data_IF_103390157537
#
_entry.id   IF_103390157537
#
_cell.length_a   1.000
_cell.length_b   1.000
_cell.length_c   1.000
_cell.angle_alpha   90.00
_cell.angle_beta   90.00
_cell.angle_gamma   90.00
#
_symmetry.space_group_name_H-M   'P 1'
#
loop_
_entity.id
_entity.type
_entity.pdbx_description
1 polymer ?
#
# COMPACT_ATOMS: atom_id res chain seq x y z
N UNK A 1 -20.56 11.57 3.43
CA UNK A 1 -19.97 10.57 3.01
C UNK A 1 -19.13 11.35 1.82
N UNK A 2 -17.66 10.43 1.89
CA UNK A 2 -16.60 10.96 1.24
C UNK A 2 -16.51 10.36 -0.50
N UNK A 3 -16.73 11.22 -0.99
CA UNK A 3 -16.56 10.47 -2.72
C UNK A 3 -14.96 10.76 -2.85
N UNK A 4 -14.26 9.12 -2.82
CA UNK A 4 -13.10 9.54 -3.39
C UNK A 4 -13.49 9.12 -4.62
N UNK A 5 -13.03 10.28 -5.12
CA UNK A 5 -12.52 10.30 -6.75
C UNK A 5 -11.51 9.96 -6.96
N UNK A 6 -11.61 9.06 -8.07
CA UNK A 6 -10.32 7.93 -8.91
C UNK A 6 -9.21 8.71 -9.29
N UNK A 7 -9.03 9.78 -9.47
CA UNK A 7 -7.73 10.73 -9.36
C UNK A 7 -7.09 10.71 -8.46
N UNK A 8 -7.47 10.55 -6.92
CA UNK A 8 -7.07 10.36 -5.44
C UNK A 8 -6.54 9.69 -5.28
N UNK A 9 -7.23 8.44 -5.49
CA UNK A 9 -6.87 7.64 -5.64
C UNK A 9 -5.42 6.22 -6.25
N UNK A 10 -5.62 6.97 -7.30
CA UNK A 10 -4.26 6.88 -7.84
C UNK A 10 -2.62 7.50 -7.65
N UNK A 11 -2.55 8.85 -6.73
CA UNK A 11 -1.85 9.12 -6.01
C UNK A 11 -1.67 8.84 -5.12
N UNK A 12 -2.51 8.26 -4.16
CA UNK A 12 -2.18 7.75 -2.98
C UNK A 12 -1.60 6.57 -2.87
N UNK A 13 -2.07 5.71 -3.99
CA UNK A 13 -1.36 4.29 -4.21
C UNK A 13 -0.22 4.37 -4.67
N UNK A 14 -0.14 5.11 -5.49
CA UNK A 14 1.52 5.69 -5.75
C UNK A 14 2.43 6.23 -4.77
N UNK A 15 2.23 6.90 -3.86
CA UNK A 15 2.95 7.19 -2.63
C UNK A 15 3.22 6.17 -1.53
N UNK A 16 2.22 5.02 -1.55
CA UNK A 16 1.76 3.92 -0.45
C UNK A 16 3.22 3.44 -1.28
N UNK A 17 3.17 2.40 -2.61
CA UNK A 17 3.89 1.65 -3.49
C UNK A 17 5.28 2.93 -3.53
N UNK A 18 5.69 3.44 -3.44
CA UNK A 18 6.70 4.61 -2.69
C UNK A 18 7.50 3.74 -1.79
N UNK A 19 6.17 4.10 -0.92
CA UNK A 19 6.37 4.31 0.69
C UNK A 19 7.48 2.76 0.96
N UNK A 20 6.43 1.49 0.18
CA UNK A 20 7.14 -0.04 0.64
C UNK A 20 8.01 0.15 0.29
N UNK A 21 8.76 0.59 -1.15
CA UNK A 21 9.97 0.77 -1.66
C UNK A 21 11.48 1.08 -0.75
N UNK A 22 11.20 2.01 -0.33
CA UNK A 22 12.04 2.42 0.54
C UNK A 22 12.05 2.48 1.89
N UNK A 23 11.07 1.82 2.07
CA UNK A 23 11.15 0.71 3.46
C UNK A 23 11.53 -0.39 3.53
N UNK A 24 12.14 -1.20 2.08
CA UNK A 24 12.46 -2.14 1.82
C UNK A 24 13.49 -2.13 1.87
N UNK A 25 13.99 -1.01 0.91
CA UNK A 25 15.50 -0.47 0.40
C UNK A 25 16.21 -0.50 1.82
N UNK A 26 15.63 0.76 2.99
CA UNK A 26 16.42 0.78 4.26
C UNK A 26 16.46 -0.44 5.09
N UNK A 27 15.43 -1.95 4.79
CA UNK A 27 15.50 -2.92 5.33
C UNK A 27 16.57 -3.71 4.72
N UNK A 28 17.33 -3.63 3.93
CA UNK A 28 18.72 -4.46 2.80
C UNK A 28 19.67 -3.52 3.27
N UNK A 29 19.93 -2.25 3.71
CA UNK A 29 21.07 -1.78 4.35
C UNK A 29 21.20 -2.24 5.91
N UNK A 30 20.15 -2.72 6.24
CA UNK A 30 20.55 -3.43 7.68
C UNK A 30 20.86 -4.55 7.86
N UNK A 31 21.75 -4.62 9.14
CA UNK A 31 21.86 -6.09 9.43
C UNK A 31 20.34 -6.93 9.76
N UNK A 32 20.71 -8.19 9.95
CA UNK A 32 19.38 -8.66 10.65
C UNK A 32 19.32 -8.71 11.74
N UNK A 33 18.37 -7.78 12.28
CA UNK A 33 17.98 -6.79 13.61
C UNK A 33 16.24 -7.16 13.29
N UNK A 34 15.93 -6.78 14.44
CA UNK A 34 14.64 -6.38 14.68
C UNK A 34 13.98 -5.00 14.43
N UNK A 35 14.63 -4.12 14.05
CA UNK A 35 14.41 -3.00 13.28
C UNK A 35 14.22 -3.18 11.82
N UNK A 36 15.41 -3.90 11.15
CA UNK A 36 15.17 -4.80 9.97
C UNK A 36 13.61 -5.31 9.91
N UNK A 37 13.23 -6.39 10.46
CA UNK A 37 11.79 -6.92 10.38
C UNK A 37 10.80 -6.12 10.48
N UNK A 38 10.78 -5.10 11.12
CA UNK A 38 9.71 -3.81 11.59
C UNK A 38 9.73 -3.25 10.26
N UNK A 39 10.52 -2.53 9.30
CA UNK A 39 10.48 -2.49 8.56
C UNK A 39 9.92 -3.17 7.24
N UNK A 40 10.11 -4.17 7.08
CA UNK A 40 9.70 -4.97 6.18
C UNK A 40 8.10 -5.78 6.46
N UNK A 41 7.95 -5.54 8.27
CA UNK A 41 6.38 -6.01 8.21
C UNK A 41 5.49 -4.76 7.88
N UNK A 42 6.03 -3.36 7.92
CA UNK A 42 4.92 -2.15 7.46
C UNK A 42 5.47 -2.00 5.49
N UNK A 43 6.04 -2.58 4.90
CA UNK A 43 6.06 -2.82 3.60
C UNK A 43 4.73 -3.71 3.14
N UNK A 44 5.12 -4.72 4.09
CA UNK A 44 4.09 -5.93 3.98
C UNK A 44 2.89 -5.84 4.26
N UNK A 45 2.69 -4.24 5.48
CA UNK A 45 1.12 -4.26 5.60
C UNK A 45 0.69 -3.03 4.27
N UNK A 46 1.81 -2.26 3.79
CA UNK A 46 1.04 -1.30 2.88
C UNK A 46 1.04 -2.17 1.57
N UNK A 47 1.32 -3.07 1.45
CA UNK A 47 1.23 -3.97 0.03
C UNK A 47 -0.20 -4.99 0.45
N UNK A 48 -0.36 -5.25 1.41
CA UNK A 48 -1.59 -5.69 1.94
C UNK A 48 -3.01 -4.84 1.80
N UNK A 49 -2.62 -3.31 1.97
CA UNK A 49 -3.80 -2.30 2.02
C UNK A 49 -3.70 -2.04 0.61
N UNK A 50 -3.12 -1.98 -0.36
CA UNK A 50 -3.10 -1.59 -1.38
C UNK A 50 -3.77 -2.78 -2.33
N UNK A 51 -3.51 -4.03 -2.25
CA UNK A 51 -4.66 -5.38 -2.65
C UNK A 51 -5.72 -4.78 -2.18
N UNK A 52 -6.24 -4.25 -0.86
CA UNK A 52 -7.44 -4.57 -0.21
C UNK A 52 -8.20 -2.99 -1.21
N UNK A 53 -7.38 -2.02 -1.03
CA UNK A 53 -8.23 -1.13 -2.05
C UNK A 53 -8.38 -1.14 -3.47
N UNK A 54 -7.39 -1.94 -4.33
CA UNK A 54 -7.86 -2.66 -5.51
C UNK A 54 -9.31 -3.50 -5.51
N UNK A 55 -9.16 -3.79 -4.47
CA UNK A 55 -10.53 -5.22 -4.60
C UNK A 55 -11.57 -4.26 -4.00
N UNK A 56 -11.71 -3.33 -3.35
CA UNK A 56 -12.43 -2.44 -3.13
C UNK A 56 -13.19 -1.71 -4.42
N UNK A 57 -12.50 -1.38 -5.15
CA UNK A 57 -12.56 -0.62 -6.42
C UNK A 57 -12.65 -1.32 -7.58
N UNK A 58 -12.64 -2.47 -7.19
CA UNK A 58 -13.48 -3.10 -8.50
C UNK A 58 -14.75 -3.11 -9.31
N UNK A 59 -14.92 -2.89 -10.62
CA UNK A 59 -16.32 -2.46 -10.95
C UNK A 59 -17.30 -3.97 -10.63
N UNK A 60 -16.83 -5.25 -10.64
CA UNK A 60 -17.78 -5.88 -10.40
C UNK A 60 -18.21 -6.47 -8.36
N UNK A 61 -17.86 -5.70 -7.45
CA UNK A 61 -17.97 -5.02 -6.15
C UNK A 61 -19.08 -4.00 -6.21
N UNK A 62 -19.51 -2.97 -7.34
CA UNK A 62 -19.92 -2.20 -7.41
C UNK A 62 -21.20 -2.37 -7.88
N UNK A 63 -22.35 -1.99 -7.28
CA UNK A 63 -23.71 -2.37 -8.01
C UNK A 63 -23.76 -1.60 -8.96
N UNK A 64 -24.64 -2.79 -10.22
CA UNK A 64 -24.84 -1.57 -11.40
C UNK A 64 -25.93 -0.63 -10.92
N UNK A 65 -25.45 0.51 -11.40
CA UNK A 65 -26.57 2.00 -11.27
C UNK A 65 -27.74 1.46 -12.41
#
# INVERSE_FOLDING_TARGET
MQVRSESQSSTFEYRLTQEAINLRQQAQEMPVCVRRAELLQKARQIDVALEVNRWLSSPGLQPPM
#
